data_IF_937688427941
#
_entry.id   IF_937688427941
#
_cell.length_a   1.000
_cell.length_b   1.000
_cell.length_c   1.000
_cell.angle_alpha   90.00
_cell.angle_beta   90.00
_cell.angle_gamma   90.00
#
_symmetry.space_group_name_H-M   'P 1'
#
loop_
_entity.id
_entity.type
_entity.pdbx_description
1 polymer ?
#
# COMPACT_ATOMS: atom_id res chain seq x y z
N UNK A 1 -23.64 2.74 10.85
CA UNK A 1 -23.75 1.21 11.79
C UNK A 1 -22.12 1.13 10.92
N UNK A 2 -22.00 0.48 12.10
CA UNK A 2 -20.37 -0.27 12.28
C UNK A 2 -20.42 -1.70 12.05
N UNK A 3 -19.96 -1.92 10.66
CA UNK A 3 -19.41 -3.78 10.50
C UNK A 3 -18.24 -3.98 10.24
N UNK A 4 -18.14 -5.22 10.79
CA UNK A 4 -16.27 -5.89 10.72
C UNK A 4 -16.59 -5.75 9.26
N UNK A 5 -15.38 -5.63 8.96
CA UNK A 5 -14.41 -5.60 7.47
C UNK A 5 -12.93 -5.96 7.49
N UNK A 6 -12.78 -6.89 6.67
CA UNK A 6 -11.93 -7.64 6.48
C UNK A 6 -11.27 -7.11 4.47
N UNK A 7 -9.91 -6.19 5.19
CA UNK A 7 -9.28 -6.00 3.73
C UNK A 7 -8.85 -7.36 2.84
N UNK A 8 -9.21 -7.14 1.67
CA UNK A 8 -9.19 -8.68 0.73
C UNK A 8 -8.63 -8.09 0.11
N UNK A 9 -7.23 -7.53 -0.82
CA UNK A 9 -6.60 -6.97 -2.45
C UNK A 9 -7.01 -8.35 -2.88
N UNK A 10 -7.97 -8.02 -4.39
CA UNK A 10 -7.65 -9.32 -5.20
C UNK A 10 -6.39 -9.60 -5.25
N UNK A 11 -6.42 -10.83 -5.75
CA UNK A 11 -4.75 -11.19 -6.71
C UNK A 11 -4.32 -10.77 -7.91
N UNK A 12 -5.64 -10.26 -8.51
CA UNK A 12 -5.35 -9.72 -9.82
C UNK A 12 -4.99 -7.97 -9.67
N UNK A 13 -5.32 -7.35 -8.58
CA UNK A 13 -5.07 -5.97 -8.22
C UNK A 13 -3.18 -6.29 -7.82
N UNK A 14 -3.06 -7.05 -6.80
CA UNK A 14 -1.63 -7.06 -6.69
C UNK A 14 -0.80 -7.54 -7.97
N UNK A 15 -1.15 -8.68 -9.16
CA UNK A 15 0.08 -8.65 -10.44
C UNK A 15 -0.30 -7.72 -11.16
N UNK A 16 -1.27 -6.82 -10.99
CA UNK A 16 -1.19 -5.26 -12.01
C UNK A 16 -0.58 -4.28 -11.22
N UNK A 17 -0.78 -4.03 -9.83
CA UNK A 17 0.62 -3.52 -9.36
C UNK A 17 1.91 -3.84 -9.38
N UNK A 18 2.48 -4.93 -9.92
CA UNK A 18 3.55 -5.63 -10.13
C UNK A 18 3.77 -5.22 -11.05
N UNK A 19 3.09 -5.28 -12.39
CA UNK A 19 3.56 -4.80 -13.73
C UNK A 19 3.24 -3.90 -14.08
N UNK A 20 2.94 -2.94 -13.22
CA UNK A 20 2.94 -1.34 -13.25
C UNK A 20 4.21 -0.93 -12.86
N UNK A 21 4.62 -1.61 -12.01
CA UNK A 21 6.05 -1.43 -11.41
C UNK A 21 7.28 -1.75 -11.91
N UNK A 22 7.09 -2.85 -13.01
CA UNK A 22 8.12 -3.07 -13.88
C UNK A 22 8.06 -2.57 -15.01
N UNK A 23 6.94 -1.49 -15.23
CA UNK A 23 6.81 -0.62 -16.73
C UNK A 23 6.98 0.40 -16.07
N UNK A 24 7.17 0.77 -15.12
CA UNK A 24 7.85 2.02 -14.90
C UNK A 24 8.63 2.68 -15.54
N UNK A 25 8.44 4.01 -16.16
CA UNK A 25 9.62 4.56 -16.75
C UNK A 25 9.77 5.78 -15.89
N UNK A 26 11.71 5.51 -15.91
CA UNK A 26 12.14 6.66 -14.90
C UNK A 26 12.54 7.69 -15.87
N UNK A 27 12.44 8.93 -15.18
CA UNK A 27 13.03 10.17 -16.23
C UNK A 27 14.37 10.07 -15.91
N UNK A 28 14.33 11.22 -16.52
CA UNK A 28 16.20 11.45 -16.18
C UNK A 28 16.50 12.33 -15.12
N UNK A 29 17.95 11.96 -14.77
CA UNK A 29 18.18 12.61 -13.53
C UNK A 29 19.37 13.83 -13.56
N UNK A 30 19.14 14.87 -13.33
CA UNK A 30 20.05 15.69 -13.22
C UNK A 30 21.48 15.28 -12.60
N UNK A 31 21.39 15.28 -11.36
CA UNK A 31 22.29 14.53 -10.48
C UNK A 31 21.98 13.26 -10.11
N UNK A 32 23.09 12.07 -9.21
CA UNK A 32 22.77 10.91 -8.89
C UNK A 32 22.89 11.14 -6.96
N UNK A 33 21.97 12.09 -6.88
CA UNK A 33 22.02 12.57 -5.17
C UNK A 33 20.74 12.89 -4.63
N UNK A 34 20.47 13.77 -3.68
CA UNK A 34 18.86 14.22 -3.28
C UNK A 34 19.13 15.71 -3.15
N UNK A 35 19.74 16.27 -4.01
CA UNK A 35 19.90 17.86 -4.17
C UNK A 35 18.91 18.19 -4.92
N UNK A 36 18.18 17.90 -5.75
CA UNK A 36 16.83 18.06 -6.60
C UNK A 36 15.42 17.23 -6.46
N UNK A 37 15.65 16.30 -5.37
CA UNK A 37 14.42 15.52 -5.71
C UNK A 37 14.77 14.12 -4.80
N UNK A 38 14.22 12.91 -5.06
CA UNK A 38 14.49 11.72 -4.74
C UNK A 38 16.18 11.30 -5.59
N UNK A 39 16.61 10.85 -4.78
CA UNK A 39 18.17 9.62 -5.66
C UNK A 39 17.09 8.82 -6.73
N UNK A 40 17.50 9.28 -7.74
CA UNK A 40 17.10 7.81 -8.65
C UNK A 40 18.04 6.72 -8.46
N UNK A 41 18.76 6.21 -8.46
CA UNK A 41 19.31 4.89 -7.69
C UNK A 41 18.34 4.54 -6.65
N UNK A 42 18.24 5.44 -5.67
CA UNK A 42 17.97 4.87 -4.30
C UNK A 42 16.49 4.32 -5.03
N UNK A 43 15.70 5.19 -5.53
CA UNK A 43 14.46 4.80 -5.97
C UNK A 43 14.23 3.68 -6.59
N UNK A 44 15.35 3.21 -7.83
CA UNK A 44 14.77 2.20 -7.98
C UNK A 44 15.60 0.85 -7.65
N UNK A 45 16.13 1.04 -6.71
CA UNK A 45 16.67 -0.15 -5.50
C UNK A 45 15.17 -0.39 -4.41
N UNK A 46 14.39 0.41 -4.73
CA UNK A 46 13.06 0.68 -3.37
C UNK A 46 12.55 -0.19 -4.15
N UNK A 47 12.33 0.20 -5.49
CA UNK A 47 11.05 0.09 -6.22
C UNK A 47 11.31 -1.51 -6.41
N UNK A 48 12.83 -1.81 -6.72
CA UNK A 48 13.12 -3.65 -6.90
C UNK A 48 12.33 -4.42 -5.52
N UNK A 49 12.97 -3.38 -4.33
CA UNK A 49 12.29 -4.74 -3.39
C UNK A 49 10.85 -4.41 -2.93
N UNK A 50 10.22 -3.65 -3.39
CA UNK A 50 8.45 -3.52 -3.52
C UNK A 50 8.25 -4.21 -4.48
N UNK A 51 8.75 -5.12 -5.47
CA UNK A 51 8.64 -5.68 -6.46
C UNK A 51 8.82 -7.37 -5.99
N UNK A 52 9.96 -7.28 -5.22
CA UNK A 52 10.55 -8.89 -5.24
C UNK A 52 10.59 -9.03 -4.11
N UNK A 53 10.54 -8.27 -2.84
CA UNK A 53 10.74 -8.98 -1.42
C UNK A 53 9.53 -8.29 -0.78
N UNK A 54 8.60 -7.46 -1.23
CA UNK A 54 7.76 -6.53 0.19
C UNK A 54 6.25 -7.83 -0.60
N UNK A 55 5.82 -8.36 0.33
CA UNK A 55 4.61 -9.28 0.76
C UNK A 55 3.24 -8.57 1.44
N UNK A 56 2.33 -7.70 0.15
CA UNK A 56 1.29 -6.95 0.79
C UNK A 56 0.62 -7.92 1.81
N UNK A 57 0.42 -9.42 1.48
CA UNK A 57 -0.39 -10.39 2.18
C UNK A 57 -0.12 -10.41 3.87
N UNK A 58 1.12 -10.47 3.78
CA UNK A 58 1.28 -10.16 4.97
C UNK A 58 0.88 -8.91 6.16
N UNK A 59 1.21 -7.72 5.19
CA UNK A 59 0.60 -6.76 6.31
C UNK A 59 -1.09 -6.05 6.25
N UNK A 60 -1.52 -7.17 4.90
CA UNK A 60 -3.04 -7.41 5.27
C UNK A 60 -3.23 -8.09 6.57
N UNK A 61 -3.21 -9.88 6.54
CA UNK A 61 -3.07 -10.21 8.00
C UNK A 61 -3.01 -9.30 9.20
N UNK A 62 -2.09 -8.38 9.39
CA UNK A 62 -1.44 -7.85 10.56
C UNK A 62 -2.95 -6.43 10.69
N UNK A 63 -3.10 -5.77 9.60
CA UNK A 63 -4.22 -4.57 9.80
C UNK A 63 -5.59 -5.46 9.77
N UNK A 64 -5.85 -6.67 9.64
CA UNK A 64 -6.92 -7.33 9.54
C UNK A 64 -7.21 -7.67 11.07
N UNK A 65 -5.84 -7.91 11.81
CA UNK A 65 -5.74 -8.78 13.47
C UNK A 65 -5.83 -7.91 14.08
N UNK A 66 -5.79 -6.24 13.77
CA UNK A 66 -5.78 -5.35 15.23
C UNK A 66 -7.75 -4.96 14.86
N UNK A 67 -7.82 -5.64 13.86
CA UNK A 67 -9.72 -5.53 13.92
C UNK A 67 -9.98 -3.95 13.35
N UNK A 68 -10.63 -4.65 11.99
CA UNK A 68 -10.94 -3.54 10.46
C UNK A 68 -12.19 -3.65 10.58
N UNK A 69 -12.65 -2.38 11.09
CA UNK A 69 -14.15 -1.81 10.80
C UNK A 69 -14.33 -1.34 9.78
N UNK A 70 -15.25 -0.98 9.10
CA UNK A 70 -16.42 0.07 8.11
C UNK A 70 -17.67 0.77 8.79
N UNK A 71 -17.45 2.06 8.98
CA UNK A 71 -18.86 2.90 9.65
C UNK A 71 -19.32 3.79 8.45
N UNK A 72 -20.40 3.69 8.26
CA UNK A 72 -21.42 4.33 6.99
C UNK A 72 -22.15 5.24 7.71
N UNK A 73 -21.43 6.25 6.77
CA UNK A 73 -21.70 8.03 7.39
C UNK A 73 -23.05 8.57 7.62
N UNK A 74 -23.33 9.48 7.90
CA UNK A 74 -25.40 9.96 7.54
C UNK A 74 -25.22 10.41 5.61
N UNK A 75 -23.97 10.52 5.62
CA UNK A 75 -24.12 11.05 4.12
C UNK A 75 -23.57 9.92 3.17
N UNK A 76 -23.80 9.22 3.45
CA UNK A 76 -23.32 7.46 3.00
C UNK A 76 -22.03 7.15 2.36
N UNK A 77 -21.01 7.92 2.66
CA UNK A 77 -19.68 7.50 3.04
C UNK A 77 -19.31 5.98 3.61
N UNK A 78 -18.78 5.18 2.93
CA UNK A 78 -18.18 3.95 3.50
C UNK A 78 -16.82 4.87 4.16
N UNK A 79 -16.32 4.73 5.70
CA UNK A 79 -15.23 4.82 6.33
C UNK A 79 -14.80 3.90 6.94
N UNK A 80 -13.24 3.24 6.43
CA UNK A 80 -12.76 2.28 6.83
C UNK A 80 -11.73 2.66 8.03
N UNK A 81 -11.93 1.98 9.11
CA UNK A 81 -10.81 2.41 10.61
C UNK A 81 -10.56 0.95 11.41
N UNK A 82 -9.55 1.10 12.26
CA UNK A 82 -9.03 0.37 12.70
C UNK A 82 -9.26 0.79 14.37
N UNK A 83 -10.06 -0.37 15.00
CA UNK A 83 -10.02 -0.40 16.53
C UNK A 83 -9.33 -1.50 16.92
N UNK A 84 -8.24 -1.16 17.95
CA UNK A 84 -8.06 -2.20 19.16
C UNK A 84 -8.55 -1.47 20.65
N UNK A 85 -9.23 -2.41 21.19
CA UNK A 85 -9.48 -2.27 22.74
C UNK A 85 -8.36 -2.82 23.42
N UNK A 86 -8.15 -1.77 24.44
CA UNK A 86 -7.41 -2.21 25.81
C UNK A 86 -7.51 -2.90 26.55
N UNK A 87 -7.05 -4.14 27.13
CA UNK A 87 -7.65 -5.14 28.34
C UNK A 87 -7.58 -4.44 29.81
#
# INVERSE_FOLDING_TARGET
MINEFNINVSQEDIDLLKQKIKLTRWPDEINNNWSHGTDMNYLKQFSDKWLNEFDWRIHEEKINNIGSYRFKSSSGLKIHFLHSKSN
#
